data_IF_079800695118
#
_entry.id   IF_079800695118
#
_cell.length_a   1.000
_cell.length_b   1.000
_cell.length_c   1.000
_cell.angle_alpha   90.00
_cell.angle_beta   90.00
_cell.angle_gamma   90.00
#
_symmetry.space_group_name_H-M   'P 1'
#
loop_
_entity.id
_entity.type
_entity.pdbx_description
1 polymer ?
#
# COMPACT_ATOMS: atom_id res chain seq x y z
N UNK A 1 -16.94 13.70 -15.85
CA UNK A 1 -16.67 13.97 -14.28
C UNK A 1 -15.20 14.07 -13.48
N UNK A 2 -14.87 15.32 -13.64
CA UNK A 2 -13.51 15.38 -13.64
C UNK A 2 -13.44 14.41 -11.85
N UNK A 3 -12.17 14.23 -11.87
CA UNK A 3 -11.90 13.49 -10.98
C UNK A 3 -11.40 14.67 -9.72
N UNK A 4 -11.64 14.28 -7.86
CA UNK A 4 -11.46 15.09 -7.51
C UNK A 4 -10.02 15.13 -6.90
N UNK A 5 -9.43 16.53 -6.72
CA UNK A 5 -7.99 16.89 -6.97
C UNK A 5 -7.42 16.71 -5.48
N UNK A 6 -6.29 16.19 -5.70
CA UNK A 6 -5.63 15.91 -6.64
C UNK A 6 -5.89 14.39 -7.08
N UNK A 7 -6.55 13.98 -8.37
CA UNK A 7 -6.08 13.11 -9.45
C UNK A 7 -4.93 13.41 -10.49
N UNK A 8 -4.12 12.46 -10.37
CA UNK A 8 -2.87 13.01 -11.48
C UNK A 8 -2.92 12.20 -12.22
N UNK A 9 -2.39 12.37 -13.57
CA UNK A 9 -1.77 11.53 -14.86
C UNK A 9 -0.52 10.82 -14.39
N UNK A 10 -0.43 9.94 -14.60
CA UNK A 10 0.76 8.34 -14.57
C UNK A 10 1.78 8.88 -14.70
N UNK A 11 1.76 10.27 -15.19
CA UNK A 11 3.04 10.30 -16.25
C UNK A 11 3.75 11.29 -14.81
N UNK A 12 2.48 11.83 -13.63
CA UNK A 12 3.25 12.95 -13.41
C UNK A 12 3.65 12.42 -11.80
N UNK A 13 2.91 11.22 -11.24
CA UNK A 13 3.09 10.42 -10.21
C UNK A 13 4.12 9.71 -11.03
N UNK A 14 4.69 9.62 -11.97
CA UNK A 14 5.89 8.94 -11.84
C UNK A 14 7.21 10.15 -11.45
N UNK A 15 7.29 11.26 -12.06
CA UNK A 15 8.09 12.71 -11.20
C UNK A 15 7.73 12.72 -10.46
N UNK A 16 6.47 12.51 -9.38
CA UNK A 16 6.58 12.55 -7.48
C UNK A 16 7.38 11.73 -7.14
N UNK A 17 7.59 10.39 -7.71
CA UNK A 17 8.59 8.77 -7.34
C UNK A 17 9.46 9.36 -7.67
N UNK A 18 10.15 10.15 -8.47
CA UNK A 18 11.34 10.30 -8.99
C UNK A 18 12.32 11.42 -7.90
N UNK A 19 10.98 12.12 -7.76
CA UNK A 19 11.78 13.60 -6.91
C UNK A 19 11.81 13.05 -5.84
N UNK A 20 10.60 11.91 -4.96
CA UNK A 20 10.85 11.73 -4.10
C UNK A 20 12.28 10.79 -3.49
N UNK A 21 12.64 9.79 -4.67
CA UNK A 21 13.96 9.52 -4.74
C UNK A 21 15.18 10.13 -4.44
N UNK A 22 15.24 11.29 -5.67
CA UNK A 22 15.87 12.44 -5.69
C UNK A 22 15.99 13.21 -4.57
N UNK A 23 14.97 13.33 -3.37
CA UNK A 23 14.91 13.96 -2.18
C UNK A 23 15.75 13.29 -0.97
N UNK A 24 16.00 11.83 -1.24
CA UNK A 24 16.42 10.81 -0.70
C UNK A 24 15.29 9.74 0.57
N UNK A 25 14.04 10.21 -0.12
CA UNK A 25 13.07 8.85 1.06
C UNK A 25 13.78 7.98 -0.08
N UNK A 26 13.44 6.98 1.32
CA UNK A 26 13.72 5.46 1.03
C UNK A 26 11.90 4.99 0.43
N UNK A 27 12.27 3.83 -0.42
CA UNK A 27 11.46 3.08 -0.81
C UNK A 27 10.56 2.53 0.14
N UNK A 28 11.31 1.56 0.98
CA UNK A 28 11.09 0.69 1.24
C UNK A 28 9.97 1.73 3.24
N UNK A 29 10.62 3.01 3.57
CA UNK A 29 9.93 3.32 4.02
C UNK A 29 8.86 4.11 4.00
N UNK A 30 8.24 4.63 2.71
CA UNK A 30 7.11 4.78 1.80
C UNK A 30 6.35 3.65 1.90
N UNK A 31 6.86 2.50 1.86
CA UNK A 31 5.66 1.06 1.57
C UNK A 31 5.91 1.12 2.77
N UNK A 32 6.33 1.09 3.59
CA UNK A 32 5.52 0.99 5.81
C UNK A 32 4.79 1.77 5.45
N UNK A 33 4.41 3.05 5.68
CA UNK A 33 3.30 4.27 5.63
C UNK A 33 2.26 3.40 4.73
N UNK A 34 2.49 2.86 3.70
CA UNK A 34 1.12 2.94 2.92
C UNK A 34 0.76 1.79 3.06
N UNK A 35 1.68 0.25 3.19
CA UNK A 35 0.80 -0.63 3.81
C UNK A 35 0.45 -0.79 5.33
N UNK A 36 1.04 0.05 6.13
CA UNK A 36 -0.14 0.50 7.29
C UNK A 36 -1.17 0.67 7.10
N UNK A 37 -1.34 2.17 6.70
CA UNK A 37 -2.58 2.30 6.21
C UNK A 37 -3.72 1.65 5.45
N UNK A 38 -3.46 0.87 4.32
CA UNK A 38 -3.64 -0.53 3.73
C UNK A 38 -4.54 -1.27 4.70
N UNK A 39 -3.68 -1.84 5.87
CA UNK A 39 -3.97 -2.82 7.27
C UNK A 39 -5.03 -1.94 7.65
N UNK A 40 -4.45 -0.80 8.50
CA UNK A 40 -5.72 -0.04 8.90
C UNK A 40 -7.23 -0.33 8.29
N UNK A 41 -7.06 0.27 6.95
CA UNK A 41 -8.76 0.55 6.19
C UNK A 41 -8.83 -1.04 5.67
N UNK A 42 -8.12 -1.88 5.65
CA UNK A 42 -8.63 -3.62 5.18
C UNK A 42 -9.48 -4.27 6.34
N UNK A 43 -8.88 -3.92 7.82
CA UNK A 43 -9.15 -3.96 8.98
C UNK A 43 -10.57 -3.83 9.33
N UNK A 44 -10.71 -2.08 8.82
CA UNK A 44 -12.05 -1.58 8.85
C UNK A 44 -13.06 -2.06 7.94
N UNK A 45 -12.90 -2.57 7.00
CA UNK A 45 -13.61 -2.81 5.90
C UNK A 45 -14.23 -4.48 5.75
N UNK A 46 -13.35 -5.01 6.62
CA UNK A 46 -13.39 -6.66 6.89
C UNK A 46 -13.29 -6.87 8.22
N UNK A 47 -14.61 -6.12 9.42
CA UNK A 47 -13.92 -6.64 10.87
C UNK A 47 -13.88 -7.84 11.27
N UNK A 48 -14.45 -8.91 10.06
CA UNK A 48 -14.02 -10.50 10.19
C UNK A 48 -13.99 -11.30 9.02
N UNK A 49 -13.68 -12.76 9.50
CA UNK A 49 -13.22 -13.40 8.42
C UNK A 49 -12.15 -13.32 7.59
N UNK A 50 -11.63 -14.13 6.58
CA UNK A 50 -9.93 -14.25 5.93
C UNK A 50 -9.73 -12.70 4.66
N UNK A 51 -8.84 -12.73 4.91
CA UNK A 51 -8.15 -11.52 3.85
C UNK A 51 -7.01 -12.10 2.82
N UNK A 52 -7.86 -12.02 1.82
CA UNK A 52 -6.45 -12.00 1.20
C UNK A 52 -5.84 -10.65 0.21
N UNK A 53 -4.53 -10.88 0.32
CA UNK A 53 -3.86 -9.87 -0.59
C UNK A 53 -3.12 -10.30 -1.56
N UNK A 54 -3.53 -9.64 -2.97
CA UNK A 54 -3.26 -10.17 -4.14
C UNK A 54 -1.93 -9.17 -4.66
N UNK A 55 -0.56 -9.55 -4.19
CA UNK A 55 0.41 -8.82 -4.71
C UNK A 55 1.24 -9.26 -6.04
N UNK A 56 1.78 -8.13 -6.79
CA UNK A 56 1.95 -7.86 -7.88
C UNK A 56 3.77 -8.15 -7.83
N UNK A 57 4.96 -7.99 -8.46
CA UNK A 57 5.78 -7.75 -8.09
C UNK A 57 6.51 -6.30 -8.13
N UNK A 58 5.89 -5.55 -7.99
CA UNK A 58 6.52 -4.24 -7.79
C UNK A 58 6.26 -3.56 -6.94
N UNK A 59 6.28 -2.03 -6.19
CA UNK A 59 5.95 -1.60 -5.11
C UNK A 59 4.91 -1.29 -4.45
N UNK A 60 3.98 -1.54 -5.28
CA UNK A 60 2.21 -2.03 -4.97
C UNK A 60 2.20 -3.24 -4.46
N UNK A 61 2.93 -4.35 -4.26
CA UNK A 61 3.26 -5.39 -4.11
C UNK A 61 3.90 -5.88 -3.07
N UNK A 62 4.74 -5.10 -2.48
CA UNK A 62 5.49 -4.69 -0.99
C UNK A 62 5.07 -3.92 -0.39
N UNK A 63 4.42 -2.91 -0.87
CA UNK A 63 3.03 -2.17 0.62
C UNK A 63 1.64 -3.62 0.77
N UNK A 64 1.44 -4.53 0.06
CA UNK A 64 0.60 -5.52 0.39
C UNK A 64 1.22 -6.54 1.12
N UNK A 65 2.55 -7.01 0.84
CA UNK A 65 3.03 -7.81 2.10
C UNK A 65 3.37 -6.77 3.27
N UNK A 66 3.83 -5.33 3.28
CA UNK A 66 3.60 -5.01 4.73
C UNK A 66 2.31 -5.13 5.03
N UNK A 67 1.34 -4.50 4.46
CA UNK A 67 -0.39 -4.75 4.98
C UNK A 67 -0.47 -6.34 5.57
N UNK A 68 -0.17 -7.20 4.96
CA UNK A 68 0.17 -8.80 5.19
C UNK A 68 0.52 -8.99 6.57
N UNK A 69 1.71 -8.87 6.66
CA UNK A 69 2.96 -8.75 7.95
C UNK A 69 1.94 -8.44 9.15
N UNK A 70 1.18 -6.82 8.83
CA UNK A 70 0.70 -6.14 10.00
C UNK A 70 -0.79 -6.51 10.18
N UNK A 71 -1.46 -7.17 9.15
CA UNK A 71 -2.70 -7.44 9.65
C UNK A 71 -2.55 -9.36 10.37
N UNK A 72 -1.34 -9.87 9.49
CA UNK A 72 -1.22 -11.06 10.81
C UNK A 72 -0.26 -10.75 12.31
N UNK A 73 0.04 -9.62 12.92
CA UNK A 73 0.80 -9.37 13.78
C UNK A 73 -0.38 -9.27 14.71
N UNK A 74 -1.59 -8.70 13.89
CA UNK A 74 -2.96 -8.48 14.52
C UNK A 74 -3.60 -9.29 14.74
N UNK A 75 -3.42 -10.35 14.39
CA UNK A 75 -4.09 -12.09 14.68
C UNK A 75 -5.03 -12.20 13.39
N UNK A 76 -5.19 -11.84 12.58
CA UNK A 76 -6.53 -11.58 11.41
C UNK A 76 -5.35 -12.89 10.84
N UNK A 77 -6.61 -14.04 9.85
CA UNK A 77 -6.53 -14.59 9.15
C UNK A 77 -6.06 -14.41 7.48
N UNK A 78 -4.44 -14.27 7.15
CA UNK A 78 -4.35 -13.37 5.96
C UNK A 78 -3.52 -14.42 5.44
N UNK A 79 -3.55 -14.28 3.84
CA UNK A 79 -2.84 -15.19 2.89
C UNK A 79 -2.14 -14.10 2.07
N UNK A 80 -1.39 -14.29 1.27
CA UNK A 80 -1.18 -13.58 0.22
C UNK A 80 -0.88 -14.72 -0.99
N UNK A 81 -1.10 -13.93 -2.29
CA UNK A 81 -0.82 -14.64 -3.80
C UNK A 81 0.00 -14.16 -4.36
#
# INVERSE_FOLDING_TARGET
MPLPSPVLPLSETALIDEAAAALGQDVGELMERAGAALAHEAARMAPDGWILIACGPGNNGGDGYVCARLLAAAGRAVRVW
#
